data_IF_419453799874
#
_entry.id   IF_419453799874
#
_cell.length_a   1.000
_cell.length_b   1.000
_cell.length_c   1.000
_cell.angle_alpha   90.00
_cell.angle_beta   90.00
_cell.angle_gamma   90.00
#
_symmetry.space_group_name_H-M   'P 1'
#
loop_
_entity.id
_entity.type
_entity.pdbx_description
1 polymer ?
#
# COMPACT_ATOMS: atom_id res chain seq x y z
N UNK A 1 -25.87 23.39 -32.43
CA UNK A 1 -25.06 24.32 -31.41
C UNK A 1 -24.16 23.19 -30.78
N UNK A 2 -22.56 23.30 -30.90
CA UNK A 2 -21.74 21.81 -30.20
C UNK A 2 -21.41 22.76 -28.92
N UNK A 3 -21.69 22.51 -27.82
CA UNK A 3 -21.32 22.88 -26.72
C UNK A 3 -19.41 22.32 -26.82
N UNK A 4 -18.53 23.69 -26.29
CA UNK A 4 -17.24 23.78 -26.47
C UNK A 4 -16.93 22.32 -25.67
N UNK A 5 -15.82 21.82 -25.73
CA UNK A 5 -15.42 20.52 -24.94
C UNK A 5 -14.38 21.42 -23.79
N UNK A 6 -15.14 20.96 -22.33
CA UNK A 6 -14.68 21.39 -21.62
C UNK A 6 -13.22 19.97 -21.02
N UNK A 7 -13.38 19.55 -22.00
CA UNK A 7 -11.86 18.48 -22.36
C UNK A 7 -10.52 18.74 -21.94
N UNK A 8 -10.73 20.71 -22.23
CA UNK A 8 -9.61 20.91 -22.88
C UNK A 8 -8.87 22.40 -21.93
N UNK A 9 -9.81 22.29 -20.40
CA UNK A 9 -9.37 23.20 -19.64
C UNK A 9 -7.85 23.51 -19.08
N UNK A 10 -7.11 22.22 -19.25
CA UNK A 10 -5.76 22.49 -18.84
C UNK A 10 -5.53 22.30 -17.82
N UNK A 11 -6.46 21.91 -16.78
CA UNK A 11 -6.08 21.56 -15.05
C UNK A 11 -5.91 20.36 -14.82
N UNK A 12 -4.68 20.14 -14.27
CA UNK A 12 -4.19 18.78 -13.98
C UNK A 12 -4.35 18.85 -12.14
N UNK A 13 -5.83 18.24 -11.72
CA UNK A 13 -6.11 17.69 -10.19
C UNK A 13 -5.89 16.68 -9.94
N UNK A 14 -5.15 16.40 -8.81
CA UNK A 14 -4.79 14.88 -7.87
C UNK A 14 -4.35 14.89 -7.27
N UNK A 15 -4.92 13.84 -6.06
CA UNK A 15 -4.23 13.87 -4.41
C UNK A 15 -3.53 13.27 -5.02
N UNK A 16 -2.27 13.48 -4.17
CA UNK A 16 -0.48 12.87 -4.25
C UNK A 16 0.10 12.90 -2.92
N UNK A 17 1.19 12.23 -2.89
CA UNK A 17 1.89 12.26 -1.79
C UNK A 17 3.12 13.10 -1.90
N UNK A 18 3.58 14.21 -0.92
CA UNK A 18 4.09 15.72 -1.85
C UNK A 18 4.88 15.29 -0.21
N UNK A 19 6.74 15.24 -0.68
CA UNK A 19 7.37 15.53 0.04
C UNK A 19 8.31 16.73 -0.11
N UNK A 20 8.51 17.99 0.92
CA UNK A 20 9.13 18.87 0.94
C UNK A 20 10.66 18.64 1.36
N UNK A 21 11.76 19.23 1.41
CA UNK A 21 13.24 19.03 2.04
C UNK A 21 12.80 19.23 3.34
N UNK A 22 13.44 18.96 4.39
CA UNK A 22 12.97 18.84 5.91
C UNK A 22 11.56 18.48 6.40
N UNK A 23 10.77 18.21 5.65
CA UNK A 23 9.39 18.04 5.98
C UNK A 23 8.90 16.56 5.99
N UNK A 24 7.94 15.92 6.90
CA UNK A 24 7.64 14.50 6.50
C UNK A 24 6.80 14.78 5.23
N UNK A 25 6.71 13.55 4.75
CA UNK A 25 5.40 13.42 3.41
C UNK A 25 4.28 13.57 3.93
N UNK A 26 3.52 14.18 3.04
CA UNK A 26 1.93 14.81 3.30
C UNK A 26 1.32 14.37 2.13
N UNK A 27 0.43 14.07 2.20
CA UNK A 27 -1.00 13.82 1.34
C UNK A 27 -1.46 15.45 1.02
N UNK A 28 -1.46 15.59 -0.36
CA UNK A 28 -2.09 16.95 -0.87
C UNK A 28 -3.14 16.52 -1.55
N UNK A 29 -3.88 17.23 -1.95
CA UNK A 29 -4.71 17.99 -3.10
C UNK A 29 -4.18 18.64 -3.86
N UNK A 30 -3.13 18.44 -5.27
CA UNK A 30 -2.18 19.22 -6.23
C UNK A 30 -2.91 19.48 -6.89
N UNK A 31 -3.02 21.22 -7.56
CA UNK A 31 -4.13 21.32 -8.57
C UNK A 31 -3.14 22.41 -9.71
N UNK A 32 -2.72 22.23 -10.74
CA UNK A 32 -1.69 22.71 -11.96
C UNK A 32 -2.47 22.90 -12.98
N UNK A 33 -2.55 24.07 -13.36
CA UNK A 33 -3.29 24.95 -14.61
C UNK A 33 -2.01 24.94 -15.84
N UNK A 34 -2.31 24.57 -17.38
CA UNK A 34 -1.23 24.71 -18.49
C UNK A 34 -1.03 26.45 -18.54
N UNK A 35 -0.04 26.65 -18.36
CA UNK A 35 0.28 27.78 -19.15
C UNK A 35 0.34 29.31 -17.79
N UNK A 36 -0.15 28.74 -16.62
CA UNK A 36 0.38 29.82 -15.00
C UNK A 36 1.01 29.22 -14.44
N UNK A 37 2.27 29.89 -14.20
CA UNK A 37 3.55 29.31 -13.43
C UNK A 37 3.34 29.21 -11.61
N UNK A 38 2.21 28.95 -11.94
CA UNK A 38 1.85 28.46 -10.15
C UNK A 38 1.56 26.80 -9.73
N UNK A 39 2.20 26.45 -9.11
CA UNK A 39 1.25 25.18 -8.13
C UNK A 39 0.65 25.04 -7.19
N UNK A 40 -0.71 24.73 -7.07
CA UNK A 40 -1.48 24.26 -5.38
C UNK A 40 -1.68 23.73 -4.56
N UNK A 41 -0.72 23.56 -3.70
CA UNK A 41 -0.81 22.15 -2.64
C UNK A 41 -1.55 22.28 -1.69
N UNK A 42 -2.65 21.62 -1.44
CA UNK A 42 -3.40 21.76 -0.34
C UNK A 42 -3.41 20.46 0.48
N UNK A 43 -2.60 20.70 1.52
CA UNK A 43 -2.73 19.42 2.86
C UNK A 43 -4.08 18.42 2.86
N UNK A 44 -4.62 17.31 2.89
CA UNK A 44 -5.53 16.61 3.08
C UNK A 44 -5.04 15.91 3.94
N UNK A 45 -6.23 15.48 4.89
CA UNK A 45 -5.75 15.11 6.37
C UNK A 45 -7.30 14.16 6.71
N UNK A 46 -6.99 12.76 7.32
CA UNK A 46 -8.11 11.91 7.33
C UNK A 46 -8.68 12.12 8.69
N UNK A 47 -9.59 12.79 9.28
CA UNK A 47 -9.89 12.95 10.35
C UNK A 47 -11.05 12.29 11.19
N UNK A 48 -11.08 11.53 11.91
CA UNK A 48 -12.31 10.47 11.93
C UNK A 48 -12.95 9.70 10.71
N UNK A 49 -12.23 9.54 9.42
CA UNK A 49 -13.03 8.83 8.51
C UNK A 49 -13.09 9.92 7.62
N UNK A 50 -13.20 11.07 7.76
CA UNK A 50 -14.18 12.45 7.05
C UNK A 50 -12.30 13.03 6.65
N UNK A 51 -12.43 13.10 5.08
CA UNK A 51 -11.82 14.32 5.05
C UNK A 51 -11.15 15.46 4.82
N UNK A 52 -10.33 15.77 5.89
CA UNK A 52 -10.45 17.51 5.44
C UNK A 52 -9.34 18.23 5.26
N UNK A 53 -9.63 19.61 4.32
CA UNK A 53 -8.57 20.16 3.64
C UNK A 53 -8.06 20.94 4.28
N UNK A 54 -6.81 20.97 4.81
CA UNK A 54 -5.71 21.86 5.54
C UNK A 54 -5.36 22.96 4.94
N UNK A 55 -4.20 23.37 5.57
CA UNK A 55 -3.71 25.10 4.62
C UNK A 55 -3.20 24.60 3.05
N UNK A 56 -3.51 25.37 2.27
CA UNK A 56 -2.94 25.66 1.28
C UNK A 56 -1.70 26.58 0.90
N UNK A 57 -0.21 25.66 0.06
CA UNK A 57 0.44 26.34 -0.58
C UNK A 57 0.41 26.85 -1.91
N UNK A 58 1.30 27.89 -2.06
CA UNK A 58 1.16 27.96 -3.44
C UNK A 58 3.07 28.01 -3.98
N UNK A 59 3.34 27.63 -4.78
CA UNK A 59 4.81 27.16 -5.21
C UNK A 59 4.68 28.15 -6.76
N UNK A 60 5.27 29.02 -6.71
CA UNK A 60 5.98 29.78 -7.83
C UNK A 60 7.00 29.03 -8.74
N UNK A 61 6.61 28.17 -10.11
CA UNK A 61 7.54 27.92 -11.16
C UNK A 61 8.19 28.55 -11.58
N UNK A 62 8.33 30.16 -11.51
CA UNK A 62 9.46 30.56 -11.96
C UNK A 62 10.81 30.55 -11.31
N UNK A 63 10.78 30.24 -10.06
CA UNK A 63 11.96 29.91 -9.32
C UNK A 63 12.46 28.82 -9.38
N UNK A 64 11.49 27.72 -10.26
CA UNK A 64 12.07 26.16 -10.26
C UNK A 64 12.80 26.13 -11.71
N UNK A 65 14.17 25.37 -11.81
CA UNK A 65 14.79 25.29 -13.29
C UNK A 65 14.81 24.27 -13.84
N UNK A 66 14.32 22.98 -13.11
CA UNK A 66 14.28 21.66 -13.96
C UNK A 66 13.68 20.65 -13.39
N UNK A 67 12.69 20.34 -14.04
CA UNK A 67 11.83 18.97 -13.38
C UNK A 67 12.23 17.70 -13.75
N UNK A 68 12.75 16.87 -12.68
CA UNK A 68 13.28 15.53 -13.32
C UNK A 68 12.12 14.70 -12.36
N UNK A 69 11.98 13.45 -13.50
CA UNK A 69 11.12 12.58 -13.04
C UNK A 69 11.87 11.11 -12.83
N UNK A 70 11.47 10.24 -11.89
CA UNK A 70 11.73 8.56 -11.46
C UNK A 70 10.84 8.26 -11.84
N UNK A 71 10.97 6.94 -11.52
CA UNK A 71 9.93 5.57 -12.01
C UNK A 71 8.80 5.79 -10.89
N UNK A 72 8.85 6.25 -9.72
CA UNK A 72 7.81 7.00 -8.88
C UNK A 72 7.14 8.23 -8.28
N UNK A 73 7.72 9.09 -8.76
CA UNK A 73 7.93 10.46 -8.44
C UNK A 73 8.51 11.59 -9.97
N UNK A 74 7.82 13.03 -9.66
CA UNK A 74 8.04 13.87 -10.41
C UNK A 74 8.50 14.57 -9.25
N UNK A 75 10.20 15.29 -9.28
CA UNK A 75 11.26 16.20 -8.66
C UNK A 75 11.21 17.74 -9.16
N UNK A 76 10.82 18.65 -8.51
CA UNK A 76 10.66 19.92 -8.61
C UNK A 76 11.79 20.60 -8.19
N UNK A 77 13.16 21.19 -9.08
CA UNK A 77 14.68 21.34 -8.57
C UNK A 77 14.50 23.19 -8.67
N UNK A 78 15.05 23.69 -7.61
CA UNK A 78 15.67 25.03 -8.22
C UNK A 78 16.55 25.33 -9.28
N UNK A 79 16.12 26.61 -9.82
CA UNK A 79 17.69 26.92 -10.81
C UNK A 79 19.52 26.95 -10.01
N UNK A 80 19.75 26.62 -10.77
CA UNK A 80 21.35 26.19 -10.54
C UNK A 80 22.29 28.16 -10.38
N UNK A 81 22.71 28.62 -9.09
CA UNK A 81 23.46 29.74 -9.20
C UNK A 81 24.63 29.38 -9.51
N UNK A 82 25.66 30.70 -10.03
CA UNK A 82 26.73 30.50 -9.91
C UNK A 82 28.05 29.42 -8.71
N UNK A 83 28.35 28.43 -9.00
CA UNK A 83 28.80 27.61 -8.18
C UNK A 83 27.87 26.95 -6.95
N UNK A 84 26.61 26.97 -7.01
CA UNK A 84 25.07 25.93 -5.99
C UNK A 84 25.07 24.66 -7.13
N UNK A 85 24.98 23.74 -6.57
CA UNK A 85 24.27 23.03 -7.44
C UNK A 85 22.29 23.07 -7.06
N UNK A 86 21.32 22.67 -7.91
CA UNK A 86 20.37 22.83 -7.56
C UNK A 86 19.91 22.06 -6.49
N UNK A 87 18.24 22.60 -5.96
CA UNK A 87 18.49 22.04 -4.57
C UNK A 87 17.06 21.48 -5.12
N UNK A 88 16.42 20.67 -4.14
CA UNK A 88 14.93 20.10 -4.37
C UNK A 88 14.22 21.15 -3.46
N UNK A 89 12.79 21.26 -4.58
CA UNK A 89 12.23 22.18 -4.08
C UNK A 89 10.60 21.14 -3.39
N UNK A 90 10.08 20.30 -4.52
CA UNK A 90 9.35 19.73 -3.71
C UNK A 90 9.60 18.11 -4.66
N UNK A 91 9.05 17.16 -3.87
CA UNK A 91 8.81 15.79 -4.71
C UNK A 91 7.68 15.79 -4.90
N UNK A 92 6.67 15.23 -5.81
CA UNK A 92 5.23 14.62 -6.18
C UNK A 92 5.42 13.06 -6.28
N UNK A 93 4.76 12.19 -5.77
CA UNK A 93 4.59 10.82 -5.41
C UNK A 93 3.46 10.65 -6.60
N UNK A 94 3.76 10.19 -7.56
CA UNK A 94 2.80 9.36 -8.72
C UNK A 94 2.55 7.94 -8.59
N UNK A 95 1.73 7.46 -8.49
CA UNK A 95 1.31 5.78 -8.86
C UNK A 95 1.60 5.35 -10.06
N UNK A 96 1.29 6.12 -11.21
CA UNK A 96 1.30 5.42 -12.66
C UNK A 96 2.25 6.62 -13.38
N UNK A 97 3.08 5.81 -14.19
CA UNK A 97 3.90 5.98 -15.00
C UNK A 97 3.59 6.90 -16.00
N UNK A 98 2.31 6.89 -16.55
CA UNK A 98 1.76 7.41 -17.92
C UNK A 98 1.31 8.83 -17.05
N UNK A 99 0.83 8.90 -16.10
CA UNK A 99 0.46 10.35 -14.79
C UNK A 99 1.94 10.79 -14.83
N UNK A 100 2.86 10.44 -14.26
CA UNK A 100 4.26 10.85 -14.17
C UNK A 100 4.68 11.39 -15.40
N UNK A 101 4.72 11.07 -17.01
CA UNK A 101 4.78 11.14 -17.77
C UNK A 101 4.06 12.58 -18.54
N UNK A 102 2.75 12.93 -17.68
CA UNK A 102 2.06 14.00 -18.28
C UNK A 102 2.25 15.00 -17.06
N UNK A 103 2.31 14.96 -16.13
CA UNK A 103 2.76 15.76 -15.14
C UNK A 103 3.92 16.66 -15.50
N UNK A 104 5.47 15.62 -15.62
CA UNK A 104 6.39 15.97 -16.69
C UNK A 104 6.13 17.11 -17.82
N UNK A 105 5.77 16.59 -18.65
CA UNK A 105 5.55 17.10 -19.97
C UNK A 105 4.36 18.79 -19.49
N UNK A 106 3.41 18.68 -18.79
CA UNK A 106 2.86 19.85 -18.19
C UNK A 106 3.62 21.02 -17.42
N UNK A 107 4.74 20.38 -16.89
CA UNK A 107 5.14 21.02 -15.71
C UNK A 107 6.51 21.87 -16.88
N UNK A 108 7.25 21.01 -17.38
CA UNK A 108 8.62 21.56 -18.79
C UNK A 108 7.41 22.35 -19.35
N UNK A 109 6.78 22.36 -20.06
CA UNK A 109 6.27 23.30 -21.02
C UNK A 109 5.84 24.71 -20.08
N UNK A 110 5.19 24.66 -18.84
CA UNK A 110 5.38 26.29 -18.35
C UNK A 110 6.65 26.18 -17.70
N UNK A 111 7.73 25.90 -17.42
CA UNK A 111 8.93 26.29 -17.07
C UNK A 111 9.89 26.72 -18.22
N UNK A 112 9.74 26.35 -19.48
CA UNK A 112 10.26 26.89 -21.27
C UNK A 112 9.61 27.95 -21.15
N UNK A 113 8.23 28.82 -21.05
CA UNK A 113 7.30 29.30 -21.43
C UNK A 113 7.37 30.75 -20.44
N UNK A 114 8.30 30.29 -18.60
CA UNK A 114 8.06 31.40 -18.21
C UNK A 114 9.98 31.56 -18.30
N UNK A 115 11.01 31.15 -18.98
CA UNK A 115 12.34 31.54 -19.78
C UNK A 115 12.41 32.36 -20.48
N UNK A 116 11.07 32.05 -21.35
CA UNK A 116 10.83 33.24 -22.66
C UNK A 116 10.47 34.61 -22.21
N UNK A 117 10.33 35.03 -21.54
CA UNK A 117 9.76 35.83 -20.90
C UNK A 117 10.97 37.54 -20.48
N UNK A 118 11.37 37.68 -21.65
CA UNK A 118 12.29 38.66 -21.28
C UNK A 118 12.32 39.72 -19.57
N UNK A 119 13.05 40.25 -18.78
CA UNK A 119 12.68 41.16 -18.02
C UNK A 119 12.20 42.28 -18.78
N UNK A 120 10.95 43.21 -18.78
CA UNK A 120 10.86 44.47 -19.65
C UNK A 120 11.59 45.59 -18.95
N UNK A 121 12.32 45.42 -17.73
CA UNK A 121 13.49 46.70 -17.29
C UNK A 121 14.63 47.28 -17.82
N UNK A 122 15.03 45.99 -18.42
CA UNK A 122 16.62 46.59 -19.20
C UNK A 122 16.57 47.55 -20.32
N UNK A 123 15.76 48.53 -20.62
CA UNK A 123 15.17 49.76 -21.00
C UNK A 123 16.79 51.19 -20.87
N UNK A 124 17.74 50.41 -20.92
CA UNK A 124 19.60 51.07 -20.71
C UNK A 124 19.93 50.78 -21.92
N UNK A 125 20.20 51.88 -22.63
CA UNK A 125 21.67 52.53 -23.58
C UNK A 125 21.97 51.29 -24.84
N UNK A 126 21.16 51.91 -26.15
CA UNK A 126 21.59 52.46 -27.15
C UNK A 126 23.01 51.99 -27.40
N UNK A 127 23.11 50.76 -28.24
CA UNK A 127 24.40 51.18 -28.98
C UNK A 127 24.24 50.39 -30.48
N UNK A 128 24.70 51.27 -31.16
CA UNK A 128 25.01 51.72 -32.63
C UNK A 128 25.29 50.53 -33.29
N UNK A 129 24.62 50.20 -35.07
CA UNK A 129 25.22 49.24 -35.57
C UNK A 129 26.23 49.94 -36.32
N UNK A 130 27.49 48.92 -36.67
CA UNK A 130 28.85 49.89 -37.08
C UNK A 130 29.10 48.03 -37.66
N UNK A 131 29.34 47.83 -38.60
CA UNK A 131 30.22 46.16 -38.95
C UNK A 131 31.21 46.34 -39.32
N UNK A 132 31.69 45.11 -39.30
CA UNK A 132 33.06 44.82 -40.17
C UNK A 132 33.12 43.60 -40.34
N UNK A 133 33.03 43.57 -41.56
CA UNK A 133 33.63 42.35 -42.83
C UNK A 133 35.01 41.97 -42.25
N UNK A 134 35.81 40.87 -41.82
CA UNK A 134 36.80 40.01 -42.63
C UNK A 134 36.98 38.52 -42.40
N UNK A 135 37.12 37.74 -43.48
CA UNK A 135 37.42 36.35 -43.27
C UNK A 135 38.71 36.60 -42.77
N UNK A 136 39.68 35.61 -42.43
CA UNK A 136 40.44 35.03 -43.47
C UNK A 136 40.49 33.43 -43.35
N UNK A 137 40.23 32.97 -44.36
CA UNK A 137 40.77 31.55 -45.11
C UNK A 137 42.03 31.44 -45.06
N UNK A 138 42.46 30.46 -44.21
CA UNK A 138 43.80 29.98 -44.12
C UNK A 138 44.09 28.93 -42.96
N UNK A 139 43.61 28.03 -42.47
CA UNK A 139 43.75 26.57 -41.96
C UNK A 139 43.01 25.19 -42.59
N UNK A 140 43.56 24.56 -43.67
CA UNK A 140 42.63 23.33 -43.97
C UNK A 140 44.20 22.38 -43.73
N UNK A 141 44.88 22.31 -43.34
CA UNK A 141 45.98 20.97 -42.83
C UNK A 141 46.17 20.53 -41.18
N UNK A 142 45.73 20.94 -40.60
CA UNK A 142 45.80 20.93 -39.14
C UNK A 142 43.98 20.71 -38.27
N UNK A 143 43.59 19.96 -38.95
CA UNK A 143 42.11 19.84 -38.75
C UNK A 143 41.96 18.19 -38.82
N UNK A 144 42.74 17.46 -39.43
CA UNK A 144 42.93 15.63 -39.58
C UNK A 144 42.96 15.19 -37.97
N UNK A 145 44.13 15.50 -37.35
CA UNK A 145 44.58 14.91 -36.18
C UNK A 145 43.31 15.44 -34.89
N UNK A 146 42.79 16.49 -34.83
CA UNK A 146 42.02 16.77 -33.61
C UNK A 146 40.51 16.06 -33.61
N UNK A 147 40.28 15.83 -35.54
CA UNK A 147 38.99 14.85 -35.37
C UNK A 147 39.16 13.54 -35.05
N UNK A 148 40.30 13.28 -34.88
CA UNK A 148 40.53 11.15 -34.57
C UNK A 148 40.51 11.39 -32.60
N UNK A 149 40.76 12.73 -32.23
CA UNK A 149 41.20 12.85 -30.77
C UNK A 149 39.92 12.94 -30.03
N UNK A 150 38.99 13.65 -30.77
CA UNK A 150 37.78 13.45 -30.06
C UNK A 150 36.72 12.61 -30.39
N UNK A 151 36.82 11.71 -31.21
CA UNK A 151 36.09 10.44 -31.25
C UNK A 151 36.63 9.38 -30.22
N UNK A 152 37.64 9.69 -30.12
CA UNK A 152 38.42 8.96 -28.86
C UNK A 152 37.26 9.16 -27.48
N UNK A 153 37.60 10.37 -27.18
CA UNK A 153 36.93 10.85 -25.54
C UNK A 153 35.52 10.79 -26.12
N UNK A 154 35.40 10.66 -27.07
CA UNK A 154 33.84 10.75 -27.23
C UNK A 154 33.31 8.82 -26.72
N UNK A 155 34.18 8.36 -26.88
CA UNK A 155 34.04 6.40 -26.74
C UNK A 155 34.40 6.40 -25.42
N UNK A 156 35.31 6.86 -25.19
CA UNK A 156 35.26 6.67 -23.49
C UNK A 156 34.28 7.18 -22.49
N UNK A 157 33.57 7.94 -22.65
CA UNK A 157 32.68 8.89 -22.34
C UNK A 157 31.23 8.23 -22.52
N UNK A 158 31.32 8.08 -23.35
CA UNK A 158 29.84 6.72 -24.14
C UNK A 158 30.39 5.34 -23.01
N UNK A 159 31.63 4.33 -23.32
CA UNK A 159 31.75 3.58 -22.48
C UNK A 159 31.60 3.68 -20.89
N UNK A 160 31.82 4.71 -20.53
CA UNK A 160 31.98 5.15 -19.05
C UNK A 160 30.27 5.15 -18.77
N UNK A 161 29.68 6.04 -19.45
CA UNK A 161 28.24 6.51 -19.48
C UNK A 161 27.66 4.75 -19.51
N UNK A 162 27.82 4.01 -20.29
CA UNK A 162 27.05 2.51 -20.54
C UNK A 162 27.48 1.80 -19.36
N UNK A 163 28.64 2.20 -18.74
CA UNK A 163 29.39 1.42 -17.44
C UNK A 163 28.19 1.45 -15.83
N UNK A 164 27.78 2.95 -16.33
CA UNK A 164 26.65 3.78 -15.05
C UNK A 164 25.76 3.08 -15.35
N UNK A 165 25.12 2.95 -16.39
CA UNK A 165 24.09 2.55 -16.33
C UNK A 165 23.77 1.04 -16.43
N UNK A 166 24.70 0.11 -16.43
CA UNK A 166 24.71 -1.23 -15.77
C UNK A 166 24.98 -1.63 -14.45
N UNK A 167 25.58 -0.17 -14.09
CA UNK A 167 25.36 -0.47 -12.67
C UNK A 167 24.07 -0.38 -11.82
N UNK A 168 23.44 0.91 -12.37
CA UNK A 168 22.06 1.20 -12.11
C UNK A 168 21.07 -0.09 -11.80
N UNK A 169 21.14 -0.48 -13.34
CA UNK A 169 20.21 -2.19 -13.59
C UNK A 169 20.44 -2.90 -12.71
N UNK A 170 21.90 -3.63 -12.47
CA UNK A 170 22.25 -4.12 -11.51
C UNK A 170 21.79 -3.87 -10.09
N UNK A 171 21.72 -2.42 -9.79
CA UNK A 171 20.87 -2.09 -8.60
C UNK A 171 19.49 -2.35 -8.16
N UNK A 172 18.75 -1.60 -9.15
CA UNK A 172 17.69 -1.91 -9.48
C UNK A 172 17.00 -3.72 -9.69
N UNK A 173 18.17 -4.39 -10.35
CA UNK A 173 17.63 -5.56 -10.10
C UNK A 173 17.56 -6.01 -8.51
N UNK A 174 18.75 -6.11 -7.76
CA UNK A 174 18.77 -6.76 -6.58
C UNK A 174 17.50 -5.60 -5.58
N UNK A 175 17.45 -4.41 -5.77
CA UNK A 175 16.25 -3.91 -5.00
C UNK A 175 14.80 -4.79 -5.33
N UNK A 176 14.47 -4.98 -6.61
CA UNK A 176 13.11 -6.38 -7.21
C UNK A 176 13.75 -7.86 -6.42
N UNK A 177 14.56 -8.06 -6.49
CA UNK A 177 14.70 -9.54 -5.69
C UNK A 177 14.79 -9.50 -4.33
N UNK A 178 14.90 -8.33 -3.61
CA UNK A 178 14.37 -8.12 -2.29
C UNK A 178 13.17 -7.82 -1.90
N UNK A 179 12.40 -6.84 -2.50
CA UNK A 179 11.14 -7.07 -2.53
C UNK A 179 10.16 -7.89 -2.86
N UNK A 180 10.44 -8.97 -4.02
CA UNK A 180 10.05 -10.08 -4.10
C UNK A 180 10.21 -10.99 -3.05
N UNK A 181 11.29 -11.21 -2.24
CA UNK A 181 11.37 -11.99 -1.03
C UNK A 181 10.38 -11.46 -0.32
N UNK A 182 10.50 -10.33 0.24
CA UNK A 182 9.36 -10.01 1.18
C UNK A 182 8.31 -9.96 0.96
N UNK A 183 7.41 -9.83 -0.32
CA UNK A 183 6.09 -10.40 -0.90
C UNK A 183 6.25 -11.52 -0.53
N UNK A 184 6.85 -12.69 -1.24
CA UNK A 184 7.04 -14.15 -0.66
C UNK A 184 6.65 -14.30 0.89
N UNK A 185 7.33 -13.38 1.88
CA UNK A 185 7.34 -13.78 3.02
C UNK A 185 5.96 -13.42 3.62
N UNK A 186 5.05 -12.39 2.97
CA UNK A 186 3.80 -11.98 3.24
C UNK A 186 2.86 -12.87 2.76
N UNK A 187 2.86 -13.08 1.94
CA UNK A 187 1.79 -14.08 1.16
C UNK A 187 1.98 -15.24 2.07
N UNK A 188 3.99 -15.91 2.37
CA UNK A 188 3.59 -17.43 3.24
C UNK A 188 2.69 -17.05 4.59
N UNK A 189 2.65 -15.71 5.35
CA UNK A 189 2.06 -14.97 6.50
C UNK A 189 0.32 -15.28 6.37
N UNK A 190 0.21 -14.98 5.30
CA UNK A 190 -1.18 -14.38 4.92
C UNK A 190 -1.95 -16.10 5.21
N UNK A 191 -1.25 -16.65 3.87
CA UNK A 191 -1.18 -18.77 3.95
C UNK A 191 -1.84 -19.02 5.26
N UNK A 192 -1.04 -18.55 5.99
CA UNK A 192 -1.14 -19.47 7.60
C UNK A 192 -2.18 -19.17 8.31
N UNK A 193 -2.44 -17.37 8.06
CA UNK A 193 -3.23 -17.03 8.77
C UNK A 193 -4.98 -17.24 8.56
N UNK A 194 -4.79 -17.61 6.85
CA UNK A 194 -5.84 -18.48 6.02
C UNK A 194 -6.13 -19.58 6.93
N UNK A 195 -5.54 -20.39 7.25
CA UNK A 195 -5.18 -22.41 8.03
C UNK A 195 -5.82 -22.02 8.71
N UNK A 196 -5.39 -20.95 9.78
CA UNK A 196 -6.09 -20.79 10.97
C UNK A 196 -7.45 -20.53 10.81
N UNK A 197 -7.66 -19.69 10.46
CA UNK A 197 -9.80 -19.23 10.43
C UNK A 197 -10.15 -20.52 10.01
N UNK A 198 -9.21 -20.85 8.94
CA UNK A 198 -10.57 -22.61 8.41
C UNK A 198 -10.50 -23.65 9.40
N UNK A 199 -9.45 -23.48 10.66
CA UNK A 199 -9.45 -24.61 11.81
C UNK A 199 -10.13 -23.69 12.42
N UNK A 200 -10.48 -22.48 12.79
CA UNK A 200 -11.48 -21.84 14.12
C UNK A 200 -12.38 -22.12 13.30
N UNK A 201 -12.72 -22.32 12.42
CA UNK A 201 -14.54 -22.42 11.58
C UNK A 201 -14.90 -23.76 11.72
N UNK A 202 -13.87 -24.80 11.70
CA UNK A 202 -13.88 -26.44 12.02
C UNK A 202 -14.22 -26.59 13.48
N UNK A 203 -13.65 -25.65 14.37
CA UNK A 203 -13.75 -25.73 15.55
C UNK A 203 -15.06 -25.63 15.85
N UNK A 204 -15.75 -24.05 15.74
CA UNK A 204 -16.68 -23.63 15.68
C UNK A 204 -18.22 -24.21 15.14
N UNK A 205 -18.46 -25.53 14.32
CA UNK A 205 -18.89 -26.26 13.49
C UNK A 205 -18.71 -27.34 14.86
N UNK A 206 -17.33 -28.54 15.31
CA UNK A 206 -17.28 -29.28 16.23
C UNK A 206 -18.31 -28.56 17.95
N UNK A 207 -18.15 -27.22 17.90
CA UNK A 207 -18.66 -27.09 19.10
C UNK A 207 -20.72 -26.86 19.07
N UNK A 208 -20.84 -26.71 17.79
CA UNK A 208 -21.96 -26.63 17.84
C UNK A 208 -23.28 -28.08 17.58
N UNK A 209 -22.07 -28.50 17.27
CA UNK A 209 -22.72 -30.46 17.13
C UNK A 209 -22.46 -30.60 18.77
N UNK A 210 -21.81 -30.49 19.56
CA UNK A 210 -21.69 -31.00 20.88
C UNK A 210 -23.11 -30.00 21.24
N UNK A 211 -23.15 -28.64 21.54
CA UNK A 211 -24.14 -27.98 22.39
C UNK A 211 -25.07 -28.58 21.24
N UNK A 212 -25.38 -28.81 20.13
CA UNK A 212 -26.97 -29.60 20.00
C UNK A 212 -27.02 -31.06 20.40
N UNK A 213 -25.82 -31.73 21.26
CA UNK A 213 -25.84 -33.15 21.55
C UNK A 213 -26.44 -33.15 22.85
N UNK A 214 -25.76 -31.92 23.51
CA UNK A 214 -26.36 -32.23 25.05
C UNK A 214 -27.66 -31.37 25.25
N UNK A 215 -28.19 -30.35 24.36
CA UNK A 215 -29.36 -29.77 24.39
C UNK A 215 -30.05 -30.82 24.23
N UNK A 216 -30.18 -32.00 23.30
CA UNK A 216 -30.92 -33.34 23.36
C UNK A 216 -30.88 -34.28 24.07
N UNK A 217 -29.26 -34.25 25.24
CA UNK A 217 -29.38 -35.01 26.31
C UNK A 217 -30.51 -34.68 27.60
N UNK A 218 -30.46 -32.68 27.42
CA UNK A 218 -30.53 -32.38 28.48
C UNK A 218 -32.17 -32.86 28.73
N UNK A 219 -32.60 -32.76 27.86
CA UNK A 219 -34.27 -32.80 27.14
C UNK A 219 -35.12 -34.24 27.31
N UNK A 220 -34.08 -35.38 26.91
CA UNK A 220 -33.98 -36.71 27.52
C UNK A 220 -34.32 -36.87 28.84
N UNK A 221 -32.80 -36.14 29.02
CA UNK A 221 -33.03 -36.44 30.70
C UNK A 221 -34.31 -35.54 31.65
N UNK A 222 -34.74 -34.53 31.23
CA UNK A 222 -36.14 -33.55 31.76
C UNK A 222 -37.18 -34.56 31.26
N UNK A 223 -36.88 -36.05 30.23
CA UNK A 223 -38.50 -36.62 29.98
C UNK A 223 -38.39 -37.62 31.17
N UNK A 224 -36.95 -37.86 31.18
CA UNK A 224 -36.84 -39.33 32.02
C UNK A 224 -37.17 -39.03 33.64
N UNK A 225 -36.28 -37.73 34.31
CA UNK A 225 -36.57 -37.02 35.16
C UNK A 225 -37.67 -36.59 35.55
N UNK A 226 -38.79 -37.05 34.90
CA UNK A 226 -39.94 -36.68 35.90
C UNK A 226 -40.17 -36.69 37.35
N UNK A 227 -39.63 -36.16 37.93
CA UNK A 227 -40.07 -35.06 39.10
C UNK A 227 -40.81 -33.86 38.84
N UNK A 228 -41.74 -34.16 39.10
CA UNK A 228 -42.98 -32.98 38.50
C UNK A 228 -42.61 -31.59 38.91
N UNK A 229 -42.05 -30.47 38.62
CA UNK A 229 -41.79 -29.39 38.97
C UNK A 229 -43.39 -28.85 38.70
N UNK A 230 -44.46 -29.40 39.50
CA UNK A 230 -45.59 -28.59 39.01
C UNK A 230 -46.09 -28.77 40.68
N UNK A 231 -45.06 -28.88 41.46
CA UNK A 231 -45.44 -28.35 43.00
C UNK A 231 -44.98 -27.10 43.92
N UNK A 232 -44.41 -26.60 43.00
CA UNK A 232 -44.39 -25.10 43.55
C UNK A 232 -44.57 -23.91 42.53
N UNK A 233 -45.91 -24.38 42.05
CA UNK A 233 -46.77 -22.71 42.10
C UNK A 233 -47.54 -22.40 43.38
N UNK A 234 -46.84 -21.92 44.29
CA UNK A 234 -47.26 -21.28 45.61
C UNK A 234 -46.52 -20.11 45.98
N UNK A 235 -47.26 -18.94 45.30
CA UNK A 235 -47.10 -17.60 45.72
C UNK A 235 -46.03 -16.66 46.03
N UNK A 236 -45.51 -16.14 44.96
CA UNK A 236 -44.87 -14.86 44.89
C UNK A 236 -45.99 -13.85 44.49
N UNK A 237 -46.57 -12.81 45.26
CA UNK A 237 -47.36 -11.83 45.43
C UNK A 237 -46.60 -10.60 44.30
N UNK A 238 -47.57 -10.17 43.70
CA UNK A 238 -48.02 -9.03 43.41
C UNK A 238 -46.81 -7.55 44.03
N UNK A 239 -45.55 -7.38 43.19
CA UNK A 239 -45.75 -6.09 43.64
C UNK A 239 -45.05 -5.20 41.91
N UNK A 240 -46.59 -4.48 41.84
CA UNK A 240 -46.49 -3.42 40.94
C UNK A 240 -45.42 -2.35 40.82
N UNK A 241 -44.38 -2.65 39.99
CA UNK A 241 -43.26 -1.21 39.56
C UNK A 241 -44.08 -0.96 38.57
N UNK A 242 -44.40 0.00 38.40
CA UNK A 242 -44.67 0.95 37.45
C UNK A 242 -43.51 2.08 37.33
N UNK A 243 -42.53 1.49 36.18
CA UNK A 243 -41.01 2.63 36.16
C UNK A 243 -41.17 2.20 34.50
N UNK A 244 -42.08 3.41 33.98
CA UNK A 244 -41.85 4.45 32.60
C UNK A 244 -40.71 4.17 31.43
N UNK A 245 -40.87 3.36 30.37
CA UNK A 245 -40.24 4.13 29.12
C UNK A 245 -38.43 3.83 29.25
N UNK A 246 -37.97 2.67 28.88
CA UNK A 246 -37.21 2.69 27.62
C UNK A 246 -36.21 1.02 27.38
N UNK A 247 -37.18 0.61 26.06
CA UNK A 247 -36.86 -0.78 25.67
C UNK A 247 -35.16 -0.88 24.54
N UNK A 248 -34.08 -0.75 25.24
CA UNK A 248 -32.94 -0.95 25.07
C UNK A 248 -32.51 -2.41 24.75
N UNK A 249 -32.54 -3.26 23.67
CA UNK A 249 -32.45 -4.91 23.24
C UNK A 249 -30.96 -4.69 24.28
N UNK A 250 -31.04 -5.90 25.62
CA UNK A 250 -29.68 -6.05 25.91
C UNK A 250 -30.13 -7.66 26.20
N UNK A 251 -29.41 -8.13 25.57
CA UNK A 251 -29.52 -9.51 25.80
C UNK A 251 -29.30 -10.37 27.05
N UNK A 252 -30.09 -11.09 27.43
CA UNK A 252 -30.54 -12.09 28.77
C UNK A 252 -29.02 -12.57 28.68
N UNK A 253 -28.21 -12.26 29.75
CA UNK A 253 -27.17 -12.64 30.49
C UNK A 253 -28.04 -13.18 31.62
N UNK A 254 -28.22 -14.60 31.90
CA UNK A 254 -28.64 -15.42 32.58
C UNK A 254 -27.63 -14.66 34.12
N UNK A 255 -27.93 -14.40 35.12
CA UNK A 255 -27.23 -13.94 36.48
C UNK A 255 -26.74 -15.35 36.93
N UNK A 256 -25.44 -15.08 37.11
CA UNK A 256 -24.59 -16.77 37.34
C UNK A 256 -24.83 -16.70 38.78
N UNK A 257 -25.70 -17.63 39.66
CA UNK A 257 -25.70 -17.98 40.61
C UNK A 257 -24.69 -18.23 41.55
N UNK A 258 -23.75 -17.50 42.14
CA UNK A 258 -22.48 -17.99 42.76
C UNK A 258 -22.97 -19.25 43.63
N UNK A 259 -23.41 -19.40 44.28
CA UNK A 259 -23.83 -20.31 45.21
C UNK A 259 -24.28 -22.13 44.81
N UNK A 260 -24.30 -22.31 43.47
CA UNK A 260 -24.59 -23.62 42.99
C UNK A 260 -23.38 -24.31 43.31
N UNK A 261 -23.65 -25.45 44.15
CA UNK A 261 -22.83 -26.27 44.71
C UNK A 261 -21.90 -27.59 43.30
N UNK A 262 -20.64 -26.25 43.09
CA UNK A 262 -20.33 -27.01 41.73
C UNK A 262 -19.71 -25.45 40.86
N UNK A 263 -19.90 -24.30 41.35
CA UNK A 263 -19.32 -23.22 40.97
C UNK A 263 -18.35 -22.91 40.80
N UNK A 264 -17.59 -23.42 42.06
CA UNK A 264 -15.94 -22.99 42.90
C UNK A 264 -15.23 -23.78 41.31
N UNK A 265 -15.61 -25.18 41.65
CA UNK A 265 -14.46 -25.82 41.32
C UNK A 265 -14.55 -25.43 39.41
N UNK A 266 -15.67 -24.99 39.13
CA UNK A 266 -15.72 -24.11 37.59
C UNK A 266 -14.53 -23.28 37.22
N UNK A 267 -14.76 -22.22 38.62
CA UNK A 267 -14.01 -21.20 38.75
C UNK A 267 -12.45 -21.11 39.14
N UNK A 268 -12.31 -22.32 39.76
CA UNK A 268 -10.84 -22.81 39.67
C UNK A 268 -9.91 -23.32 38.68
N UNK A 269 -11.25 -24.11 37.54
CA UNK A 269 -10.50 -24.34 36.96
C UNK A 269 -10.14 -23.21 35.49
N UNK A 270 -11.49 -22.54 35.34
CA UNK A 270 -11.31 -21.44 34.65
C UNK A 270 -9.61 -20.52 34.75
N UNK A 271 -9.50 -20.13 36.12
CA UNK A 271 -8.51 -19.73 36.81
C UNK A 271 -7.11 -20.20 36.82
N UNK A 272 -6.97 -21.87 36.19
CA UNK A 272 -6.31 -22.31 36.37
C UNK A 272 -5.90 -22.68 34.43
N UNK A 273 -6.86 -22.94 33.35
CA UNK A 273 -6.46 -21.99 32.42
C UNK A 273 -5.45 -20.69 31.75
N UNK A 274 -6.25 -19.81 32.17
CA UNK A 274 -5.81 -18.38 32.46
C UNK A 274 -4.20 -18.41 33.00
N UNK A 275 -3.79 -18.83 33.62
CA UNK A 275 -2.79 -19.14 33.95
C UNK A 275 -1.59 -19.91 33.58
N UNK A 276 -2.15 -20.63 32.53
CA UNK A 276 -1.52 -21.80 32.02
C UNK A 276 -0.95 -20.58 30.55
N UNK A 277 -2.27 -19.86 30.15
CA UNK A 277 -2.32 -19.20 28.81
C UNK A 277 -1.29 -17.75 29.19
N UNK A 278 -1.39 -17.36 30.48
CA UNK A 278 -0.39 -16.12 30.39
C UNK A 278 0.96 -16.82 30.73
N UNK A 279 1.07 -17.98 30.84
CA UNK A 279 2.75 -18.74 31.40
C UNK A 279 3.26 -18.73 29.26
N UNK A 280 2.21 -19.28 28.69
CA UNK A 280 2.75 -19.81 27.06
C UNK A 280 2.79 -18.02 26.91
N UNK A 281 1.93 -17.31 26.64
CA UNK A 281 2.27 -16.16 26.18
C UNK A 281 3.74 -15.45 26.72
N UNK A 282 3.71 -15.23 28.02
CA UNK A 282 5.29 -14.86 28.16
C UNK A 282 6.48 -16.07 27.61
N UNK A 283 6.13 -17.12 27.90
CA UNK A 283 7.16 -18.07 26.96
C UNK A 283 7.55 -17.36 25.26
N UNK A 284 6.34 -16.93 25.41
CA UNK A 284 6.58 -16.42 23.38
C UNK A 284 7.02 -15.08 23.06
N UNK A 285 6.98 -14.23 24.38
CA UNK A 285 7.50 -13.02 24.36
C UNK A 285 8.95 -13.04 24.28
N UNK A 286 9.46 -14.30 25.84
CA UNK A 286 10.38 -14.15 26.07
C UNK A 286 11.31 -15.34 25.35
N UNK A 287 10.35 -15.77 23.90
CA UNK A 287 11.62 -16.11 22.67
C UNK A 287 11.10 -15.40 21.64
N UNK A 288 10.53 -15.03 21.16
CA UNK A 288 10.29 -13.79 20.45
C UNK A 288 9.94 -12.35 21.01
N UNK A 289 10.45 -11.54 21.42
CA UNK A 289 10.69 -9.96 21.72
C UNK A 289 11.76 -9.31 21.28
N UNK A 290 12.92 -10.50 20.57
CA UNK A 290 13.93 -9.90 20.86
C UNK A 290 15.37 -10.42 19.82
N UNK A 291 14.72 -10.30 18.22
CA UNK A 291 15.84 -9.26 17.55
C UNK A 291 17.02 -10.36 17.05
N UNK A 292 16.94 -11.65 17.67
CA UNK A 292 18.26 -12.57 17.28
C UNK A 292 17.97 -13.75 16.68
N UNK A 293 16.59 -14.35 16.14
CA UNK A 293 16.60 -15.17 15.35
C UNK A 293 17.02 -15.41 13.26
N UNK A 294 17.83 -14.39 13.57
CA UNK A 294 18.37 -14.66 11.95
C UNK A 294 19.85 -15.25 12.39
N UNK A 295 20.52 -14.64 13.64
CA UNK A 295 22.00 -14.75 13.50
C UNK A 295 22.15 -16.11 14.51
N UNK A 296 20.96 -16.78 15.04
CA UNK A 296 21.15 -17.76 15.66
C UNK A 296 20.78 -18.72 14.96
N UNK A 297 20.17 -18.99 13.71
CA UNK A 297 20.10 -19.78 13.02
C UNK A 297 20.97 -20.53 11.94
N UNK A 298 21.70 -19.28 11.34
CA UNK A 298 22.79 -19.30 10.62
C UNK A 298 24.19 -19.92 11.32
N UNK A 299 24.25 -19.47 12.92
CA UNK A 299 25.43 -20.11 13.88
C UNK A 299 25.24 -21.91 14.19
N UNK A 300 23.95 -22.04 14.15
CA UNK A 300 23.59 -23.53 14.52
C UNK A 300 24.19 -24.91 13.66
N UNK A 301 24.30 -24.13 12.22
CA UNK A 301 24.82 -25.10 11.17
C UNK A 301 23.92 -26.34 10.48
N UNK A 302 22.77 -26.30 11.24
CA UNK A 302 21.82 -27.35 11.17
C UNK A 302 20.75 -27.24 10.39
N UNK A 303 21.10 -25.93 8.95
CA UNK A 303 21.07 -25.95 7.76
C UNK A 303 21.90 -26.65 6.79
N UNK A 304 22.23 -28.10 7.72
CA UNK A 304 23.36 -28.74 6.40
C UNK A 304 22.68 -28.43 4.85
N UNK A 305 24.06 -28.28 4.12
CA UNK A 305 24.07 -28.22 2.75
C UNK A 305 23.36 -29.35 1.91
N UNK A 306 22.04 -30.32 2.27
CA UNK A 306 22.18 -31.20 1.95
C UNK A 306 20.46 -31.27 1.26
N UNK A 307 19.55 -29.69 1.71
CA UNK A 307 18.24 -29.63 1.29
C UNK A 307 18.29 -29.23 0.41
N UNK A 308 19.47 -28.43 -0.62
CA UNK A 308 19.31 -27.79 -1.59
C UNK A 308 19.71 -28.74 -3.15
N UNK A 309 19.21 -29.63 -3.13
CA UNK A 309 19.63 -30.82 -4.24
C UNK A 309 18.28 -31.69 -4.56
N UNK A 310 17.03 -30.67 -4.09
CA UNK A 310 15.60 -31.43 -4.69
C UNK A 310 14.82 -30.84 -4.94
N UNK A 311 15.10 -29.44 -5.26
CA UNK A 311 14.19 -27.98 -5.88
C UNK A 311 15.01 -27.88 -7.55
N UNK A 312 15.71 -28.81 -7.70
CA UNK A 312 16.11 -28.36 -9.34
C UNK A 312 14.55 -27.90 -9.81
N UNK A 313 14.53 -26.92 -10.75
CA UNK A 313 14.14 -26.66 -12.00
C UNK A 313 12.36 -27.22 -12.18
N UNK A 314 11.51 -26.36 -11.53
CA UNK A 314 10.32 -25.77 -12.09
C UNK A 314 10.65 -25.03 -13.19
N UNK A 315 10.94 -25.54 -13.88
CA UNK A 315 10.38 -24.97 -15.34
C UNK A 315 9.79 -23.92 -15.72
N UNK A 316 9.62 -22.44 -15.82
CA UNK A 316 8.66 -21.65 -15.70
C UNK A 316 8.19 -22.21 -17.26
N UNK A 317 6.57 -22.74 -16.98
CA UNK A 317 5.79 -23.28 -17.32
C UNK A 317 5.43 -22.45 -18.69
N UNK A 318 5.24 -23.13 -19.98
CA UNK A 318 5.03 -22.33 -21.32
C UNK A 318 3.95 -21.50 -21.08
N UNK A 319 4.11 -19.87 -21.03
CA UNK A 319 3.34 -19.09 -21.17
C UNK A 319 1.48 -19.73 -21.55
N UNK A 320 1.56 -20.66 -22.19
CA UNK A 320 0.32 -21.54 -22.73
C UNK A 320 -0.88 -21.83 -21.76
N UNK A 321 0.12 -22.83 -20.97
CA UNK A 321 0.50 -23.85 -19.35
C UNK A 321 -0.37 -22.96 -18.24
N UNK A 322 0.15 -21.86 -18.43
CA UNK A 322 -0.14 -20.53 -17.92
C UNK A 322 -1.65 -20.02 -17.78
N UNK A 323 -2.02 -19.80 -19.46
CA UNK A 323 -2.88 -19.45 -20.23
C UNK A 323 -3.97 -20.71 -19.61
N UNK A 324 -3.49 -21.91 -20.00
CA UNK A 324 -4.45 -22.94 -19.63
C UNK A 324 -4.42 -23.31 -18.51
N UNK A 325 -4.40 -23.03 -17.13
CA UNK A 325 -4.77 -23.32 -15.77
C UNK A 325 -5.71 -22.03 -15.40
N UNK A 326 -5.53 -20.85 -16.38
CA UNK A 326 -6.02 -19.40 -15.77
C UNK A 326 -7.40 -20.06 -16.74
N UNK A 327 -7.90 -20.50 -17.82
CA UNK A 327 -8.94 -20.62 -18.23
C UNK A 327 -9.82 -21.94 -17.61
N UNK A 328 -9.34 -22.93 -17.03
CA UNK A 328 -9.80 -23.47 -16.28
C UNK A 328 -9.95 -23.25 -15.16
N UNK A 329 -9.43 -22.05 -14.55
CA UNK A 329 -10.20 -21.79 -13.43
C UNK A 329 -11.21 -20.74 -13.41
N UNK A 330 -11.15 -19.58 -14.74
CA UNK A 330 -12.50 -19.23 -15.68
C UNK A 330 -13.44 -19.85 -15.35
N UNK A 331 -13.20 -21.18 -15.74
CA UNK A 331 -14.31 -22.24 -15.73
C UNK A 331 -15.11 -22.95 -14.86
N UNK A 332 -14.42 -22.98 -13.33
CA UNK A 332 -14.62 -23.31 -12.47
C UNK A 332 -15.65 -22.11 -11.72
N UNK A 333 -14.94 -21.20 -12.08
CA UNK A 333 -15.31 -20.11 -11.41
C UNK A 333 -16.68 -19.27 -11.93
N UNK A 334 -17.19 -19.39 -13.20
CA UNK A 334 -18.37 -19.58 -13.87
C UNK A 334 -19.64 -20.77 -12.87
N UNK A 335 -18.93 -21.84 -13.25
CA UNK A 335 -19.71 -23.13 -12.31
C UNK A 335 -20.19 -22.75 -10.84
N UNK A 336 -19.40 -22.41 -10.19
CA UNK A 336 -19.72 -21.61 -8.46
C UNK A 336 -20.59 -20.42 -8.85
N UNK A 337 -20.17 -19.52 -9.56
CA UNK A 337 -21.32 -18.38 -9.51
C UNK A 337 -23.23 -19.07 -10.03
N UNK A 338 -22.61 -19.86 -10.85
CA UNK A 338 -24.22 -20.25 -11.30
C UNK A 338 -24.87 -21.45 -10.10
N UNK A 339 -23.85 -22.23 -9.28
CA UNK A 339 -23.95 -22.78 -8.12
C UNK A 339 -24.98 -21.82 -6.98
N UNK A 340 -24.60 -21.03 -6.75
CA UNK A 340 -24.91 -19.45 -5.95
C UNK A 340 -25.82 -19.29 -6.41
N UNK A 341 -26.42 -19.07 -7.61
CA UNK A 341 -27.59 -18.46 -8.61
C UNK A 341 -28.75 -19.13 -7.77
N UNK A 342 -28.43 -20.81 -8.47
CA UNK A 342 -29.34 -21.89 -8.07
C UNK A 342 -30.07 -21.74 -6.62
N UNK A 343 -28.65 -21.53 -6.04
CA UNK A 343 -29.27 -21.72 -4.35
C UNK A 343 -29.97 -20.43 -3.38
N UNK A 344 -29.20 -19.31 -4.61
CA UNK A 344 -30.63 -18.63 -4.20
C UNK A 344 -31.81 -18.02 -4.64
N UNK A 345 -32.02 -18.88 -5.80
CA UNK A 345 -33.59 -19.04 -6.69
C UNK A 345 -34.39 -20.01 -5.86
N UNK A 346 -34.02 -20.95 -5.16
CA UNK A 346 -34.12 -22.03 -4.48
C UNK A 346 -34.79 -21.56 -3.08
N UNK A 347 -34.49 -20.38 -2.49
CA UNK A 347 -34.55 -19.78 -1.01
C UNK A 347 -36.06 -18.92 -1.48
N UNK A 348 -36.32 -18.70 -2.67
CA UNK A 348 -37.15 -17.50 -3.15
C UNK A 348 -38.72 -18.26 -3.41
N UNK A 349 -38.41 -19.52 -3.44
CA UNK A 349 -39.55 -20.23 -3.85
C UNK A 349 -40.02 -21.41 -2.45
N UNK A 350 -39.33 -21.20 -1.55
CA UNK A 350 -39.85 -22.42 -0.38
C UNK A 350 -40.48 -20.59 0.43
#
# INVERSE_FOLDING_TARGET
MSFPDESSSGLLEQAMVVAFPQQDPKVCQVSFRVGVPMLFLQTASLETGQMRLGERKSLDLRKAGRVVSDEEKVSILSKARAGQPPHLIVDLHIDDTTEISMWMQALQTVLRGAEEQPDPEDKGERHSPTGSQRQPASALTSARSHASSEVEEECVLLRAKSQKLQQRIAGLEAISERREKQMKKLLKRLDGAMQMLDALQDMCGQQRKVISTQQTAILALKEEGAVDEEENEEEEEEDEVEEDEDPAEGVGAQAFDPEAPGSEQQIMALLKQADQMERALRQIEATGGRQGTIEAMESAGLLSENFMQAGEEEEGGSVEEILGRLNTLEQEKAKFEEMVRQAQSGRSAA
#
